data_IF_029023768674
#
_entry.id   IF_029023768674
#
_cell.length_a   1.000
_cell.length_b   1.000
_cell.length_c   1.000
_cell.angle_alpha   90.00
_cell.angle_beta   90.00
_cell.angle_gamma   90.00
#
_symmetry.space_group_name_H-M   'P 1'
#
loop_
_entity.id
_entity.type
_entity.pdbx_description
1 polymer ?
#
# COMPACT_ATOMS: atom_id res chain seq x y z
N UNK A 1 -1.17 27.11 36.17
CA UNK A 1 -1.11 25.39 36.52
C UNK A 1 -0.55 24.67 35.50
N UNK A 2 0.39 23.95 35.99
CA UNK A 2 0.78 23.25 35.09
C UNK A 2 1.72 22.94 33.49
N UNK A 3 2.97 23.91 33.30
CA UNK A 3 3.57 23.67 32.51
C UNK A 3 3.96 22.01 32.35
N UNK A 4 3.30 21.85 30.82
CA UNK A 4 3.62 20.17 30.29
C UNK A 4 5.30 20.30 29.80
N UNK A 5 6.35 20.74 30.35
CA UNK A 5 7.73 20.58 30.04
C UNK A 5 7.80 18.63 29.65
N UNK A 6 7.13 18.51 28.47
CA UNK A 6 7.84 17.30 28.15
C UNK A 6 9.20 17.67 26.89
N UNK A 7 10.28 17.47 27.07
CA UNK A 7 11.01 17.05 26.01
C UNK A 7 10.77 16.08 25.25
N UNK A 8 10.16 16.12 24.61
CA UNK A 8 10.04 14.92 23.51
C UNK A 8 10.84 14.50 23.19
N UNK A 9 10.80 13.58 23.21
CA UNK A 9 12.43 12.51 22.84
C UNK A 9 12.66 12.57 21.08
N UNK A 10 13.22 13.27 20.87
CA UNK A 10 13.86 13.36 19.26
C UNK A 10 13.47 12.13 18.30
N UNK A 11 13.87 11.04 18.90
CA UNK A 11 13.76 9.76 18.06
C UNK A 11 11.99 9.67 18.43
N UNK A 12 11.38 10.13 19.01
CA UNK A 12 9.85 9.92 18.86
C UNK A 12 9.34 10.28 18.02
N UNK A 13 9.41 11.89 17.72
CA UNK A 13 9.64 12.82 16.80
C UNK A 13 10.10 12.35 15.06
N UNK A 14 11.28 11.47 15.30
CA UNK A 14 12.11 10.77 13.64
C UNK A 14 10.97 10.23 13.78
N UNK A 15 10.78 9.13 14.41
CA UNK A 15 10.28 7.72 14.15
C UNK A 15 8.53 7.86 13.25
N UNK A 16 8.09 9.25 13.64
CA UNK A 16 6.58 9.80 13.35
C UNK A 16 6.75 9.79 12.26
N UNK A 17 7.95 10.63 12.14
CA UNK A 17 8.20 11.58 10.80
C UNK A 17 8.43 10.16 9.46
N UNK A 18 9.31 9.16 9.76
CA UNK A 18 9.62 8.09 9.06
C UNK A 18 8.29 7.52 8.88
N UNK A 19 7.33 6.85 10.05
CA UNK A 19 5.98 6.59 9.38
C UNK A 19 5.38 7.01 8.30
N UNK A 20 4.83 8.36 8.57
CA UNK A 20 4.25 9.50 7.83
C UNK A 20 4.84 9.31 6.34
N UNK A 21 5.97 8.72 5.91
CA UNK A 21 6.53 8.61 4.74
C UNK A 21 6.39 7.39 4.30
N UNK A 22 6.33 6.54 4.87
CA UNK A 22 6.33 4.96 4.72
C UNK A 22 4.58 4.73 4.42
N UNK A 23 3.79 5.49 4.69
CA UNK A 23 2.36 5.70 4.97
C UNK A 23 2.14 6.31 3.49
N UNK A 24 2.31 6.82 2.93
CA UNK A 24 2.33 7.91 2.29
C UNK A 24 2.53 7.16 0.64
N UNK A 25 4.05 6.24 1.32
CA UNK A 25 4.44 5.04 0.03
C UNK A 25 3.33 3.71 -0.08
N UNK A 26 3.15 4.03 0.79
CA UNK A 26 2.22 2.51 0.48
C UNK A 26 0.69 2.83 -0.13
N UNK A 27 0.38 4.27 0.23
CA UNK A 27 -1.21 4.52 -0.44
C UNK A 27 -0.79 4.81 -1.73
N UNK A 28 0.20 5.43 -2.31
CA UNK A 28 0.74 5.56 -3.67
C UNK A 28 1.10 4.38 -4.22
N UNK A 29 1.75 3.39 -3.82
CA UNK A 29 1.47 1.71 -4.74
C UNK A 29 0.22 1.18 -4.58
N UNK A 30 -0.60 1.85 -3.70
CA UNK A 30 -1.88 0.69 -4.07
C UNK A 30 -2.84 1.19 -4.83
N UNK A 31 -2.50 3.06 -5.14
CA UNK A 31 -3.22 3.82 -5.96
C UNK A 31 -2.71 3.73 -7.59
N UNK A 32 -1.43 3.26 -7.34
CA UNK A 32 -0.67 3.15 -9.36
C UNK A 32 -1.43 1.27 -8.99
N UNK A 33 -1.34 0.39 -8.29
CA UNK A 33 -1.82 -0.99 -8.31
C UNK A 33 -3.21 -0.90 -8.93
N UNK A 34 -3.97 -0.38 -8.08
CA UNK A 34 -5.49 0.24 -8.44
C UNK A 34 -5.70 0.27 -9.81
N UNK A 35 -4.56 1.43 -10.44
CA UNK A 35 -4.69 1.70 -11.91
C UNK A 35 -4.65 0.93 -12.99
N UNK A 36 -3.52 0.13 -12.63
CA UNK A 36 -3.01 -0.85 -13.51
C UNK A 36 -4.04 -1.95 -13.90
N UNK A 37 -4.55 -2.21 -12.52
CA UNK A 37 -5.57 -3.16 -12.84
C UNK A 37 -6.49 -2.72 -13.03
N UNK A 38 -6.98 -1.80 -13.12
CA UNK A 38 -8.41 -1.04 -13.71
C UNK A 38 -8.08 -1.08 -14.94
N UNK A 39 -7.10 -0.90 -15.77
CA UNK A 39 -6.51 -1.38 -17.18
C UNK A 39 -6.34 -2.41 -17.51
N UNK A 40 -5.75 -3.22 -16.85
CA UNK A 40 -5.74 -4.56 -17.28
C UNK A 40 -6.90 -5.42 -17.31
N UNK A 41 -7.65 -5.45 -16.28
CA UNK A 41 -8.84 -6.33 -16.06
C UNK A 41 -10.27 -5.50 -16.08
N UNK A 42 -10.50 -4.31 -16.29
CA UNK A 42 -11.20 -3.72 -17.01
C UNK A 42 -12.55 -3.59 -15.71
N UNK A 43 -11.71 -3.21 -14.29
CA UNK A 43 -12.49 -3.12 -13.20
C UNK A 43 -12.76 -4.15 -12.53
N UNK A 44 -12.38 -4.98 -13.36
CA UNK A 44 -13.35 -7.17 -12.73
C UNK A 44 -11.88 -7.34 -11.39
N UNK A 45 -12.16 -7.35 -10.44
CA UNK A 45 -11.59 -6.99 -9.11
C UNK A 45 -11.75 -8.83 -8.96
N UNK A 46 -12.69 -9.53 -8.74
CA UNK A 46 -12.62 -10.91 -8.79
C UNK A 46 -11.73 -11.50 -10.06
N UNK A 47 -11.72 -11.17 -10.56
CA UNK A 47 -11.00 -11.26 -11.93
C UNK A 47 -9.33 -11.57 -11.48
N UNK A 48 -9.27 -9.93 -10.88
CA UNK A 48 -7.45 -9.87 -10.57
C UNK A 48 -7.33 -10.33 -8.86
N UNK A 49 -8.03 -10.42 -8.16
CA UNK A 49 -7.75 -11.23 -7.18
C UNK A 49 -7.78 -12.76 -7.16
N UNK A 50 -8.06 -13.82 -8.59
CA UNK A 50 -8.05 -14.64 -8.72
C UNK A 50 -6.54 -14.97 -9.26
N UNK A 51 -6.32 -13.84 -10.40
CA UNK A 51 -4.44 -14.06 -10.76
C UNK A 51 -3.58 -13.37 -9.94
N UNK A 52 -3.56 -12.60 -8.27
CA UNK A 52 -3.00 -12.18 -7.78
C UNK A 52 -3.12 -13.40 -6.32
N UNK A 53 -3.55 -14.83 -6.25
CA UNK A 53 -3.99 -15.47 -6.16
C UNK A 53 -4.38 -14.79 -4.19
N UNK A 54 -5.37 -13.78 -4.03
CA UNK A 54 -5.92 -13.48 -3.24
C UNK A 54 -7.47 -13.27 -2.86
N UNK A 55 -7.92 -13.21 -1.84
CA UNK A 55 -9.45 -13.06 -1.51
C UNK A 55 -9.71 -11.77 -2.30
N UNK A 56 -11.18 -11.46 -3.34
CA UNK A 56 -11.63 -10.54 -3.28
C UNK A 56 -11.82 -9.44 -2.33
N UNK A 57 -12.53 -10.02 -1.31
CA UNK A 57 -12.48 -9.05 0.11
C UNK A 57 -11.28 -8.48 0.10
N UNK A 58 -9.73 -8.87 0.28
CA UNK A 58 -8.53 -8.61 0.52
C UNK A 58 -7.92 -8.06 -0.31
N UNK A 59 -8.88 -7.57 -1.49
CA UNK A 59 -8.78 -6.40 -2.83
C UNK A 59 -9.26 -5.54 -2.27
N UNK A 60 -10.51 -5.62 -2.26
CA UNK A 60 -11.63 -4.50 -1.52
C UNK A 60 -11.12 -3.32 -0.28
N UNK A 61 -10.75 -4.60 0.81
CA UNK A 61 -9.87 -3.71 1.60
C UNK A 61 -8.95 -3.22 1.93
N UNK A 62 -7.59 -3.37 0.90
CA UNK A 62 -6.58 -2.72 0.38
C UNK A 62 -7.04 -1.65 -0.46
N UNK A 63 -7.79 -1.40 -1.09
CA UNK A 63 -8.20 -0.56 -1.68
C UNK A 63 -9.06 0.81 -1.20
N UNK A 64 -9.70 0.14 0.09
CA UNK A 64 -10.53 0.80 0.97
C UNK A 64 -9.82 1.77 2.18
N UNK A 65 -8.17 1.46 2.01
CA UNK A 65 -7.37 1.75 3.27
C UNK A 65 -7.91 0.82 4.56
N UNK A 66 -8.34 -0.53 4.53
CA UNK A 66 -8.89 -0.85 5.73
C UNK A 66 -7.89 -2.05 6.17
N UNK A 67 -7.01 -2.37 4.94
CA UNK A 67 -6.33 -3.37 5.40
C UNK A 67 -5.04 -2.95 4.77
N UNK A 68 -4.08 -3.06 5.57
CA UNK A 68 -2.19 -2.36 5.36
C UNK A 68 -2.07 -3.42 4.29
N UNK A 69 -1.03 -3.18 3.41
CA UNK A 69 -0.44 -3.95 2.47
C UNK A 69 1.05 -4.63 2.62
N UNK A 70 1.24 -6.43 3.40
CA UNK A 70 1.92 -6.84 3.90
C UNK A 70 3.05 -7.14 2.31
N UNK A 71 4.18 -7.29 2.14
CA UNK A 71 4.87 -7.32 0.94
C UNK A 71 4.82 -8.32 0.33
N UNK A 72 4.49 -9.39 0.81
CA UNK A 72 3.99 -10.47 0.09
C UNK A 72 2.40 -10.63 -0.77
N UNK A 73 1.43 -9.81 -0.41
CA UNK A 73 0.32 -9.53 -0.97
C UNK A 73 0.95 -8.42 -1.74
N UNK A 74 1.59 -7.53 -1.75
CA UNK A 74 2.34 -7.07 -2.88
C UNK A 74 3.33 -7.71 -4.08
N UNK A 75 3.92 -8.64 -3.65
CA UNK A 75 4.40 -9.41 -4.67
C UNK A 75 3.31 -9.96 -5.50
N UNK A 76 2.55 -10.17 -5.21
CA UNK A 76 1.25 -11.28 -5.58
C UNK A 76 0.15 -10.28 -6.34
N UNK A 77 0.25 -9.22 -5.97
CA UNK A 77 -0.56 -8.14 -6.83
C UNK A 77 0.12 -8.10 -8.39
N UNK A 78 1.47 -8.17 -8.12
CA UNK A 78 2.73 -7.85 -9.20
C UNK A 78 2.66 -8.84 -10.16
N UNK A 79 2.43 -9.74 -9.93
CA UNK A 79 2.54 -11.61 -10.30
C UNK A 79 1.33 -11.12 -10.88
N UNK A 80 0.34 -10.89 -10.38
CA UNK A 80 -1.01 -10.92 -10.98
C UNK A 80 -1.41 -10.00 -11.91
N UNK A 81 -0.36 -8.81 -12.13
CA UNK A 81 -0.17 -7.80 -13.19
C UNK A 81 0.75 -8.17 -14.09
N UNK A 82 1.46 -8.98 -13.93
CA UNK A 82 2.45 -8.91 -14.58
C UNK A 82 3.71 -7.94 -14.63
N UNK A 83 3.91 -7.59 -13.99
CA UNK A 83 4.86 -6.55 -13.64
C UNK A 83 5.73 -6.89 -12.41
N UNK A 84 7.25 -6.46 -12.86
CA UNK A 84 7.96 -6.71 -11.76
C UNK A 84 8.17 -5.20 -10.60
N UNK A 85 8.24 -5.88 -9.54
CA UNK A 85 8.30 -4.88 -8.06
C UNK A 85 9.18 -3.50 -8.57
N UNK A 86 9.96 -3.75 -8.90
CA UNK A 86 10.93 -2.64 -8.83
C UNK A 86 10.24 -1.47 -10.72
N UNK A 87 9.38 -1.84 -11.33
CA UNK A 87 9.05 -1.48 -11.97
C UNK A 87 7.97 -0.72 -11.53
N UNK A 88 7.15 -1.51 -10.83
CA UNK A 88 6.10 -0.49 -10.06
C UNK A 88 6.78 0.68 -9.14
N UNK A 89 7.83 0.07 -8.54
CA UNK A 89 8.45 1.91 -7.12
C UNK A 89 9.04 2.70 -8.42
N UNK A 90 10.08 2.30 -9.23
CA UNK A 90 10.58 3.45 -9.91
C UNK A 90 10.21 4.61 -10.49
N UNK A 91 8.59 4.75 -10.26
CA UNK A 91 7.97 5.88 -10.84
C UNK A 91 6.70 5.87 -9.64
N UNK A 92 7.39 6.00 -8.80
CA UNK A 92 6.76 6.68 -7.27
C UNK A 92 7.74 7.48 -6.84
#
# INVERSE_FOLDING_TARGET
MTSCKSKKNNWVYFLCLMQSKIDKIEEEIVQKIFKLALEKFDGNNSLFARKSNCSEASIRRIYNGKQRMTLNMLLKLCDGLEIDLKELIEQI
#
